data_IF_060993448599
#
_entry.id   IF_060993448599
#
_cell.length_a   1.000
_cell.length_b   1.000
_cell.length_c   1.000
_cell.angle_alpha   90.00
_cell.angle_beta   90.00
_cell.angle_gamma   90.00
#
_symmetry.space_group_name_H-M   'P 1'
#
loop_
_entity.id
_entity.type
_entity.pdbx_description
1 polymer ?
#
# COMPACT_ATOMS: atom_id res chain seq x y z
N UNK A 1 -5.65 -4.33 18.24
CA UNK A 1 -5.65 -3.38 18.16
C UNK A 1 -7.56 -3.12 17.78
N UNK A 2 -8.36 -2.59 17.77
CA UNK A 2 -9.62 -1.92 18.03
C UNK A 2 -10.12 -0.85 16.92
N UNK A 3 -11.24 -0.72 16.54
CA UNK A 3 -11.70 0.53 16.07
C UNK A 3 -12.98 0.42 16.03
N UNK A 4 -13.60 1.24 15.89
CA UNK A 4 -15.35 1.53 16.72
C UNK A 4 -16.07 1.15 15.20
N UNK A 5 -15.71 1.50 13.91
CA UNK A 5 -16.22 1.53 12.49
C UNK A 5 -15.03 1.73 11.59
N UNK A 6 -15.46 1.70 10.49
CA UNK A 6 -15.25 1.28 8.99
C UNK A 6 -14.23 2.89 8.47
N UNK A 7 -15.22 3.61 9.43
CA UNK A 7 -14.01 5.04 8.98
C UNK A 7 -12.66 5.38 10.21
N UNK A 8 -12.73 5.30 11.24
CA UNK A 8 -12.08 4.83 11.90
C UNK A 8 -10.75 4.07 11.86
N UNK A 9 -11.00 2.87 11.12
CA UNK A 9 -10.21 1.78 10.69
C UNK A 9 -9.51 2.50 9.41
N UNK A 10 -9.87 3.30 8.93
CA UNK A 10 -9.63 3.96 7.19
C UNK A 10 -8.86 5.12 7.55
N UNK A 11 -8.84 5.83 8.57
CA UNK A 11 -8.45 7.10 9.00
C UNK A 11 -7.07 6.50 9.57
N UNK A 12 -6.96 5.63 10.28
CA UNK A 12 -5.64 4.87 10.70
C UNK A 12 -5.07 4.53 9.97
N UNK A 13 -5.51 3.47 8.61
CA UNK A 13 -4.86 3.21 7.78
C UNK A 13 -3.87 4.15 6.82
N UNK A 14 -4.92 5.22 6.46
CA UNK A 14 -4.47 6.14 6.55
C UNK A 14 -3.12 7.50 6.85
N UNK A 15 -3.36 7.36 8.40
CA UNK A 15 -2.48 7.84 9.35
C UNK A 15 -1.33 7.27 9.71
N UNK A 16 -1.17 5.54 9.46
CA UNK A 16 -0.17 4.69 9.07
C UNK A 16 0.91 4.91 8.31
N UNK A 17 0.65 5.16 6.93
CA UNK A 17 0.70 4.90 5.26
C UNK A 17 1.58 5.97 5.37
N UNK A 18 1.13 7.69 6.02
CA UNK A 18 1.44 8.74 5.55
C UNK A 18 2.72 8.94 6.57
N UNK A 19 2.42 8.21 8.21
CA UNK A 19 3.31 8.40 8.93
C UNK A 19 4.77 7.89 8.81
N UNK A 20 4.85 6.86 8.27
CA UNK A 20 5.66 5.69 7.99
C UNK A 20 6.33 5.81 6.37
N UNK A 21 5.40 6.75 5.44
CA UNK A 21 5.52 6.22 4.40
C UNK A 21 5.29 5.35 3.23
N UNK A 22 4.47 3.90 4.00
CA UNK A 22 4.48 3.11 3.17
C UNK A 22 3.12 2.82 2.47
N UNK A 23 2.83 1.89 1.90
CA UNK A 23 1.09 1.44 0.69
C UNK A 23 1.03 -0.13 1.65
N UNK A 24 0.16 -0.01 2.15
CA UNK A 24 -1.17 -1.32 2.78
C UNK A 24 -2.21 -1.41 1.64
N UNK A 25 -1.45 -2.91 1.30
CA UNK A 25 -2.57 -3.70 -0.58
C UNK A 25 -2.95 -4.75 0.49
N UNK A 26 -4.24 -4.46 -0.17
CA UNK A 26 -5.46 -5.73 0.59
C UNK A 26 -4.71 -6.79 -0.37
N UNK A 27 -4.66 -8.11 0.18
CA UNK A 27 -3.91 -9.18 -0.57
C UNK A 27 -5.02 -10.00 -0.50
N UNK A 28 -5.76 -10.41 0.63
CA UNK A 28 -7.02 -11.47 0.69
C UNK A 28 -7.98 -10.87 1.50
N UNK A 29 -9.02 -11.31 1.02
CA UNK A 29 -10.64 -11.21 1.87
C UNK A 29 -11.32 -13.00 1.66
N UNK A 30 -11.59 -13.06 3.17
CA UNK A 30 -12.11 -14.50 3.24
C UNK A 30 -13.43 -14.18 4.13
N UNK A 31 -14.70 -14.81 3.39
CA UNK A 31 -16.00 -14.22 3.80
C UNK A 31 -16.17 -15.84 4.99
N UNK A 32 -16.74 -15.84 6.15
CA UNK A 32 -17.24 -16.74 6.36
C UNK A 32 -18.66 -17.17 6.53
N UNK A 33 -18.75 -18.38 6.41
CA UNK A 33 -19.92 -18.86 6.34
C UNK A 33 -21.01 -19.47 7.08
N UNK A 34 -19.89 -20.05 8.11
CA UNK A 34 -20.25 -21.51 8.84
C UNK A 34 -19.08 -20.81 10.24
N UNK A 35 -19.16 -19.69 10.22
CA UNK A 35 -18.66 -19.22 11.58
C UNK A 35 -19.42 -18.27 12.53
N UNK A 36 -19.27 -18.67 13.36
CA UNK A 36 -20.52 -17.95 14.49
C UNK A 36 -19.26 -16.30 14.87
N UNK A 37 -18.11 -15.77 14.86
CA UNK A 37 -18.10 -15.27 15.78
C UNK A 37 -17.84 -14.11 14.41
N UNK A 38 -17.20 -14.30 13.19
CA UNK A 38 -16.52 -13.53 12.46
C UNK A 38 -17.42 -13.68 10.95
N UNK A 39 -17.78 -12.29 10.32
CA UNK A 39 -18.32 -12.57 8.73
C UNK A 39 -17.10 -12.22 7.58
N UNK A 40 -16.18 -11.27 7.61
CA UNK A 40 -15.44 -10.80 6.87
C UNK A 40 -13.93 -11.20 8.04
N UNK A 41 -12.97 -11.90 7.22
CA UNK A 41 -11.52 -11.73 7.31
C UNK A 41 -10.70 -10.71 6.37
N UNK A 42 -9.85 -9.93 6.27
CA UNK A 42 -9.26 -9.38 4.85
C UNK A 42 -7.83 -8.99 5.78
N UNK A 43 -6.90 -9.89 4.98
CA UNK A 43 -5.45 -9.01 4.70
C UNK A 43 -4.50 -7.92 4.35
N UNK A 44 -4.08 -7.26 4.69
CA UNK A 44 -3.33 -6.24 4.00
C UNK A 44 -1.71 -6.42 4.50
N UNK A 45 -0.46 -6.14 3.04
CA UNK A 45 0.33 -6.31 3.87
C UNK A 45 1.11 -5.07 2.92
N UNK A 46 2.59 -4.97 3.44
CA UNK A 46 3.37 -3.31 2.55
C UNK A 46 3.37 -3.80 1.12
N UNK A 47 3.34 -2.79 0.37
CA UNK A 47 3.37 -2.90 -1.20
C UNK A 47 5.01 -3.52 -1.55
N UNK A 48 5.69 -3.29 -0.60
CA UNK A 48 7.17 -4.00 -0.89
C UNK A 48 7.23 -5.31 0.35
N UNK A 49 6.16 -6.08 0.52
CA UNK A 49 6.17 -7.65 0.88
C UNK A 49 6.04 -8.83 -0.59
N UNK A 50 6.58 -9.67 0.27
CA UNK A 50 6.28 -10.35 -0.99
C UNK A 50 5.09 -11.47 -1.66
N UNK A 51 4.39 -10.76 -2.58
CA UNK A 51 3.19 -11.16 -3.34
C UNK A 51 3.63 -12.21 -3.74
N UNK A 52 3.21 -13.93 -2.86
CA UNK A 52 3.62 -15.09 -3.90
C UNK A 52 2.60 -15.92 -4.57
N UNK A 53 3.29 -15.18 -5.72
CA UNK A 53 2.67 -16.48 -6.72
C UNK A 53 3.74 -16.71 -7.44
N UNK A 54 3.90 -18.39 -7.58
CA UNK A 54 4.80 -18.99 -8.53
C UNK A 54 3.86 -18.63 -9.65
N UNK A 55 5.46 -17.83 -10.13
CA UNK A 55 5.12 -17.61 -12.04
C UNK A 55 5.82 -18.75 -12.58
N UNK A 56 4.73 -19.39 -13.01
CA UNK A 56 5.52 -20.74 -13.85
C UNK A 56 6.08 -20.17 -15.62
N UNK A 57 6.32 -18.69 -15.58
CA UNK A 57 7.09 -17.95 -15.97
C UNK A 57 8.32 -18.24 -16.65
N UNK A 58 8.63 -19.21 -17.70
CA UNK A 58 10.33 -19.05 -17.82
C UNK A 58 10.72 -17.86 -19.27
N UNK A 59 11.52 -16.81 -18.54
CA UNK A 59 12.06 -15.88 -19.14
C UNK A 59 12.65 -16.41 -20.48
N UNK A 60 12.05 -16.30 -21.53
CA UNK A 60 12.62 -15.84 -22.87
C UNK A 60 14.00 -15.58 -23.03
N UNK A 61 14.39 -14.89 -22.09
CA UNK A 61 15.58 -13.79 -22.31
C UNK A 61 16.43 -14.00 -21.18
N UNK A 62 17.58 -14.18 -20.75
CA UNK A 62 18.21 -13.60 -19.21
C UNK A 62 18.23 -11.73 -19.27
N UNK A 63 17.04 -11.05 -19.05
CA UNK A 63 17.30 -9.47 -19.68
C UNK A 63 17.83 -9.65 -17.59
N UNK A 64 18.63 -8.81 -16.95
CA UNK A 64 18.76 -7.59 -16.21
C UNK A 64 17.98 -7.11 -15.68
N UNK A 65 17.33 -6.75 -15.07
CA UNK A 65 16.42 -5.47 -14.40
C UNK A 65 17.27 -4.24 -14.08
N UNK A 66 17.76 -3.50 -14.83
CA UNK A 66 18.45 -2.62 -14.78
C UNK A 66 17.73 -1.59 -13.38
N UNK A 67 16.61 -1.53 -12.90
CA UNK A 67 16.21 -0.86 -11.82
C UNK A 67 15.62 -2.28 -10.38
N UNK A 68 16.30 -2.10 -9.55
CA UNK A 68 16.14 -2.92 -8.79
C UNK A 68 14.45 -3.14 -8.27
N UNK A 69 13.85 -4.48 -7.83
CA UNK A 69 12.64 -4.72 -7.46
C UNK A 69 12.43 -3.99 -6.27
N UNK A 70 10.70 -3.32 -6.53
CA UNK A 70 10.67 -2.68 -5.09
C UNK A 70 9.96 -3.72 -4.26
N UNK A 71 9.76 -5.13 -4.14
CA UNK A 71 9.86 -6.03 -3.81
C UNK A 71 10.83 -6.35 -2.37
N UNK A 72 10.83 -6.77 -1.40
CA UNK A 72 11.94 -6.90 -0.24
C UNK A 72 11.74 -7.98 0.22
N UNK A 73 10.37 -8.47 0.18
CA UNK A 73 9.95 -9.91 1.26
C UNK A 73 9.32 -9.21 2.51
N UNK A 74 9.14 -7.52 2.56
CA UNK A 74 8.61 -7.04 3.59
C UNK A 74 7.65 -7.88 4.48
N UNK A 75 7.67 -8.42 5.80
CA UNK A 75 6.61 -9.57 6.65
C UNK A 75 5.89 -8.26 6.79
N UNK A 76 5.58 -6.44 7.23
CA UNK A 76 4.52 -6.38 7.74
C UNK A 76 3.44 -6.51 7.24
N UNK A 77 2.61 -6.90 7.86
CA UNK A 77 0.91 -6.82 7.62
C UNK A 77 -0.23 -6.47 8.70
N UNK A 78 -1.25 -6.40 8.50
CA UNK A 78 -2.45 -6.07 9.14
C UNK A 78 -3.53 -7.25 8.63
N UNK A 79 -3.85 -8.06 10.08
CA UNK A 79 -4.86 -8.79 9.45
C UNK A 79 -5.93 -8.36 10.32
N UNK A 80 -7.37 -8.23 9.28
CA UNK A 80 -8.35 -7.60 9.93
C UNK A 80 -9.48 -8.28 10.52
N UNK A 81 -10.54 -8.72 11.59
CA UNK A 81 -11.75 -9.11 11.43
C UNK A 81 -12.77 -8.24 11.63
N UNK A 82 -14.00 -8.32 10.78
CA UNK A 82 -15.33 -8.11 11.15
C UNK A 82 -16.38 -8.78 11.63
N UNK A 83 -17.51 -8.76 12.74
CA UNK A 83 -18.53 -9.33 12.89
C UNK A 83 -19.77 -8.71 12.88
N UNK A 84 -20.66 -10.03 12.42
CA UNK A 84 -22.15 -9.78 12.09
C UNK A 84 -22.73 -8.51 13.19
N UNK A 85 -22.72 -8.44 14.33
CA UNK A 85 -23.64 -8.22 15.23
C UNK A 85 -22.94 -6.62 15.62
N UNK A 86 -21.98 -6.46 15.07
CA UNK A 86 -21.23 -4.64 15.65
C UNK A 86 -20.46 -4.29 14.66
N UNK A 87 -20.40 -3.07 14.52
CA UNK A 87 -19.65 -2.12 13.94
C UNK A 87 -17.60 -1.92 14.35
N UNK A 88 -17.22 -2.31 15.46
CA UNK A 88 -16.20 -2.83 15.42
C UNK A 88 -15.25 -3.69 14.95
N UNK A 89 -14.21 -3.36 14.62
CA UNK A 89 -12.93 -3.82 13.76
C UNK A 89 -12.38 -4.53 14.52
N UNK A 90 -11.67 -5.58 14.81
CA UNK A 90 -10.64 -5.94 15.66
C UNK A 90 -9.82 -6.35 14.72
N UNK A 91 -8.05 -6.06 14.75
CA UNK A 91 -7.14 -6.20 13.81
C UNK A 91 -5.50 -6.64 14.50
N UNK A 92 -5.26 -7.40 14.55
CA UNK A 92 -3.42 -7.75 14.57
C UNK A 92 -2.73 -7.45 13.59
N UNK A 93 -2.03 -6.20 14.11
CA UNK A 93 -0.68 -5.76 13.27
C UNK A 93 0.69 -5.91 13.92
N UNK A 94 1.32 -6.48 12.32
CA UNK A 94 2.83 -6.86 12.60
C UNK A 94 3.26 -6.06 11.80
N UNK A 95 3.72 -4.94 12.79
CA UNK A 95 4.78 -4.08 12.49
C UNK A 95 6.14 -3.80 12.37
N UNK A 96 6.89 -4.72 11.35
CA UNK A 96 8.40 -5.25 11.39
C UNK A 96 8.05 -4.93 9.84
N UNK A 97 9.27 -3.65 9.44
CA UNK A 97 9.70 -3.68 8.06
C UNK A 97 11.38 -3.79 7.95
N UNK A 98 11.35 -4.39 6.52
CA UNK A 98 12.52 -4.82 6.46
C UNK A 98 13.76 -3.86 5.25
N UNK A 99 13.01 -2.70 5.30
CA UNK A 99 13.22 -1.94 4.21
C UNK A 99 13.13 0.03 5.14
N UNK A 100 13.71 0.70 4.03
CA UNK A 100 13.98 2.19 5.10
C UNK A 100 12.48 2.59 4.89
N UNK A 101 11.87 3.45 5.69
CA UNK A 101 10.86 4.10 5.90
C UNK A 101 11.36 5.91 5.59
N UNK A 102 9.64 6.26 5.78
CA UNK A 102 9.90 8.02 5.38
C UNK A 102 10.61 8.18 3.89
N UNK A 103 11.11 9.73 3.94
CA UNK A 103 11.71 9.90 2.28
C UNK A 103 12.06 8.63 1.32
N UNK A 104 12.74 8.00 2.31
CA UNK A 104 13.88 7.05 1.36
C UNK A 104 12.95 5.55 0.38
N UNK A 105 11.45 5.88 0.71
CA UNK A 105 10.73 5.02 0.78
C UNK A 105 9.82 5.42 -0.67
N UNK A 106 9.54 6.69 -0.28
CA UNK A 106 8.82 7.38 -1.10
C UNK A 106 8.92 6.86 -2.96
N UNK A 107 10.09 6.84 -3.40
CA UNK A 107 10.29 6.14 -4.75
C UNK A 107 9.46 4.60 -4.81
N UNK A 108 9.23 4.13 -4.08
CA UNK A 108 8.80 2.78 -4.24
C UNK A 108 7.11 3.14 -4.10
N UNK A 109 6.47 4.14 -3.35
CA UNK A 109 5.05 4.15 -3.13
C UNK A 109 4.38 4.32 -4.90
N UNK A 110 2.88 4.05 -4.76
CA UNK A 110 2.46 4.54 -5.87
C UNK A 110 1.96 6.04 -5.59
N UNK A 111 2.24 6.58 -7.20
CA UNK A 111 1.76 8.32 -7.07
C UNK A 111 0.32 7.67 -6.88
N UNK A 112 0.38 8.89 -5.70
CA UNK A 112 -1.32 9.42 -5.60
C UNK A 112 -1.94 9.70 -6.96
N UNK A 113 -3.08 9.29 -6.93
CA UNK A 113 -3.95 9.86 -8.14
C UNK A 113 -4.36 11.23 -8.30
N UNK A 114 -3.94 12.27 -7.63
CA UNK A 114 -4.45 13.42 -7.64
C UNK A 114 -2.88 14.11 -8.28
N UNK A 115 -1.60 13.18 -7.58
CA UNK A 115 -0.32 13.84 -8.65
C UNK A 115 -0.39 13.03 -10.05
N UNK A 116 -1.13 11.70 -9.84
CA UNK A 116 -0.62 11.27 -11.30
C UNK A 116 -1.47 11.74 -12.16
N UNK A 117 -2.86 12.25 -12.07
CA UNK A 117 -3.58 12.95 -12.76
C UNK A 117 -2.80 14.82 -13.34
N UNK A 118 -1.96 14.86 -12.44
CA UNK A 118 -1.72 16.59 -12.79
C UNK A 118 -0.31 16.60 -13.50
N UNK A 119 0.33 15.19 -13.30
CA UNK A 119 1.46 15.15 -14.28
C UNK A 119 0.94 14.33 -15.59
N UNK A 120 -0.36 13.56 -15.66
CA UNK A 120 -0.92 13.62 -16.38
C UNK A 120 -1.50 15.13 -17.66
N UNK A 121 -1.79 15.55 -17.00
CA UNK A 121 -2.41 16.86 -17.47
C UNK A 121 -1.17 17.72 -17.67
N UNK A 122 -0.19 18.01 -17.43
CA UNK A 122 1.57 18.23 -17.54
C UNK A 122 1.83 17.80 -19.11
N UNK A 123 1.89 16.93 -18.99
CA UNK A 123 2.04 16.09 -20.03
C UNK A 123 1.17 16.27 -21.43
N UNK A 124 0.06 16.35 -21.61
CA UNK A 124 -1.23 17.05 -22.20
C UNK A 124 -0.57 18.65 -23.09
N UNK A 125 -0.35 18.97 -21.81
CA UNK A 125 -0.46 20.34 -22.63
C UNK A 125 1.06 20.49 -22.57
N UNK A 126 2.13 19.77 -23.06
CA UNK A 126 3.70 19.77 -23.74
C UNK A 126 4.13 19.76 -23.02
N UNK A 127 4.62 20.25 -21.50
CA UNK A 127 5.12 20.38 -20.53
C UNK A 127 6.60 19.27 -20.69
N UNK A 128 7.69 20.16 -20.70
CA UNK A 128 9.01 18.94 -20.91
C UNK A 128 9.00 18.22 -19.35
N UNK A 129 9.47 16.85 -19.83
CA UNK A 129 9.63 16.12 -18.04
C UNK A 129 10.35 16.61 -17.31
N UNK A 130 11.45 17.58 -17.46
CA UNK A 130 12.38 17.47 -16.49
C UNK A 130 11.75 18.96 -15.83
N UNK A 131 10.48 19.49 -16.22
CA UNK A 131 10.01 20.35 -15.43
C UNK A 131 9.00 20.00 -14.72
N UNK A 132 8.45 18.86 -14.65
CA UNK A 132 7.17 18.03 -14.27
C UNK A 132 7.79 17.76 -13.20
N UNK A 133 9.04 16.79 -13.12
CA UNK A 133 10.15 16.48 -11.95
C UNK A 133 10.23 17.41 -10.92
N UNK A 134 10.33 18.99 -11.15
CA UNK A 134 10.91 19.89 -10.81
C UNK A 134 9.42 20.72 -9.88
N UNK A 135 8.44 20.40 -10.39
CA UNK A 135 7.27 20.95 -9.99
C UNK A 135 6.88 20.19 -9.08
N UNK A 136 7.08 18.86 -8.65
CA UNK A 136 5.82 17.72 -8.20
C UNK A 136 7.18 17.67 -7.06
N UNK A 137 8.59 17.95 -6.83
CA UNK A 137 8.96 17.80 -5.61
C UNK A 137 8.81 19.31 -4.58
N UNK A 138 8.10 20.37 -4.89
CA UNK A 138 7.48 21.47 -4.16
C UNK A 138 6.13 20.75 -3.45
N UNK A 139 5.57 19.84 -3.62
CA UNK A 139 4.14 19.59 -2.75
C UNK A 139 4.62 18.85 -1.60
N UNK A 140 4.82 19.89 -0.58
CA UNK A 140 5.09 19.78 0.93
C UNK A 140 3.95 19.05 0.99
N UNK A 141 3.53 18.17 1.91
CA UNK A 141 2.95 17.22 2.53
C UNK A 141 2.77 17.86 3.98
N UNK A 142 1.72 18.64 4.08
CA UNK A 142 1.17 19.01 4.99
C UNK A 142 1.90 18.15 6.21
N UNK A 143 2.16 18.54 7.27
CA UNK A 143 3.00 17.43 8.92
C UNK A 143 1.13 17.12 9.42
#
# INVERSE_FOLDING_TARGET
>A
MQWDNNDAFLAWVASEESNKTIELVMSQTERSTDSPDWWEQSMLHCSRGFMGGKTDYQKRHEWERKIPSKKTGCECNLTIKRYLDTTVILGKYHDEHNHPLGNDNLRFLRLLDKIRNLVMDMVHIGIESKVIVSHTSFINFPS
#
